data_IF_564743349237
#
_entry.id   IF_564743349237
#
_cell.length_a   1.000
_cell.length_b   1.000
_cell.length_c   1.000
_cell.angle_alpha   90.00
_cell.angle_beta   90.00
_cell.angle_gamma   90.00
#
_symmetry.space_group_name_H-M   'P 1'
#
loop_
_entity.id
_entity.type
_entity.pdbx_description
1 polymer ?
#
# COMPACT_ATOMS: atom_id res chain seq x y z
N UNK A 1 -0.55 10.27 10.98
CA UNK A 1 -0.26 11.13 9.48
C UNK A 1 -0.09 9.18 8.50
N UNK A 2 -0.28 9.42 7.57
CA UNK A 2 -0.16 8.35 6.74
C UNK A 2 0.35 8.76 5.29
N UNK A 3 1.66 8.01 4.74
CA UNK A 3 1.79 9.09 3.63
C UNK A 3 1.11 9.69 2.82
N UNK A 4 -0.24 9.00 2.07
CA UNK A 4 -1.13 10.01 1.62
C UNK A 4 -1.73 11.58 2.11
N UNK A 5 -1.46 11.27 3.58
CA UNK A 5 -1.82 12.69 4.18
C UNK A 5 -0.22 13.45 4.02
N UNK A 6 0.77 12.89 4.64
CA UNK A 6 2.19 13.84 4.58
C UNK A 6 2.39 13.83 2.99
N UNK A 7 1.96 13.38 1.91
CA UNK A 7 2.44 13.94 0.52
C UNK A 7 1.44 15.38 0.73
N UNK A 8 0.07 15.12 1.10
CA UNK A 8 -0.66 16.49 1.06
C UNK A 8 -0.11 17.37 1.38
N UNK A 9 0.34 16.96 2.93
CA UNK A 9 0.81 18.20 3.71
C UNK A 9 2.35 18.62 3.25
N UNK A 10 2.84 18.01 2.18
CA UNK A 10 3.70 18.31 1.47
C UNK A 10 3.80 19.47 0.44
N UNK A 11 3.03 18.88 -0.26
CA UNK A 11 2.52 19.46 -1.31
C UNK A 11 1.33 21.01 -0.69
N UNK A 12 1.12 21.02 0.57
CA UNK A 12 0.49 22.02 0.92
C UNK A 12 1.62 23.18 1.80
N UNK A 13 2.94 22.56 1.94
CA UNK A 13 4.36 23.72 2.35
C UNK A 13 4.78 24.32 0.75
N UNK A 14 4.35 23.48 -0.12
CA UNK A 14 4.94 23.64 -1.60
C UNK A 14 4.08 24.90 -2.11
N UNK A 15 3.08 25.20 -1.88
CA UNK A 15 1.68 25.85 -1.97
C UNK A 15 2.20 27.07 -1.33
N UNK A 16 2.17 27.07 0.13
CA UNK A 16 2.71 28.40 0.91
C UNK A 16 3.72 29.08 0.78
N UNK A 17 4.73 28.28 0.29
CA UNK A 17 6.04 28.69 -0.14
C UNK A 17 5.99 29.57 -1.78
N UNK A 18 4.89 29.07 -2.55
CA UNK A 18 4.96 29.78 -3.52
C UNK A 18 4.07 30.72 -3.32
N UNK A 19 2.77 30.67 -2.53
CA UNK A 19 1.90 32.00 -2.01
C UNK A 19 2.79 33.01 -1.22
N UNK A 20 3.78 32.34 -0.48
CA UNK A 20 4.89 33.72 -0.03
C UNK A 20 5.69 34.58 -1.28
N UNK A 21 5.53 33.72 -2.18
CA UNK A 21 6.65 34.36 -3.06
C UNK A 21 8.10 33.93 -3.14
N UNK A 22 8.34 32.71 -1.99
CA UNK A 22 9.81 32.45 -1.74
C UNK A 22 10.54 31.22 -2.90
N UNK A 23 9.24 30.34 -3.82
CA UNK A 23 8.76 29.67 -4.62
C UNK A 23 8.53 30.08 -5.77
N UNK A 24 9.13 30.00 -7.49
CA UNK A 24 8.41 30.56 -8.16
C UNK A 24 8.43 28.68 -8.96
N UNK A 25 7.40 27.93 -9.09
CA UNK A 25 7.10 27.21 -9.44
C UNK A 25 5.86 26.48 -9.82
N UNK A 26 5.37 25.56 -10.42
CA UNK A 26 3.87 24.75 -10.97
C UNK A 26 3.70 23.62 -9.10
N UNK A 27 2.93 23.91 -8.60
CA UNK A 27 3.02 23.23 -7.68
C UNK A 27 2.37 21.40 -8.34
N UNK A 28 3.22 20.63 -7.90
CA UNK A 28 3.30 19.36 -8.23
C UNK A 28 2.24 18.63 -8.20
N UNK A 29 1.38 17.71 -8.65
CA UNK A 29 0.15 17.50 -8.53
C UNK A 29 0.51 16.03 -7.46
N UNK A 30 1.50 15.86 -6.95
CA UNK A 30 2.12 14.64 -5.87
C UNK A 30 3.47 14.67 -5.68
N UNK A 31 3.68 14.27 -4.09
CA UNK A 31 4.70 14.40 -4.14
C UNK A 31 5.00 13.04 -3.07
N UNK A 32 6.27 12.34 -3.71
CA UNK A 32 6.89 11.15 -3.42
C UNK A 32 6.98 11.11 -1.65
N UNK A 33 6.47 10.67 -1.12
CA UNK A 33 6.85 10.27 0.21
C UNK A 33 7.40 8.60 0.80
N UNK A 34 8.37 8.80 1.46
CA UNK A 34 8.52 6.73 1.70
C UNK A 34 9.71 6.97 2.59
N UNK A 35 9.45 5.41 3.35
CA UNK A 35 10.67 5.80 4.62
C UNK A 35 11.83 6.02 4.16
N UNK A 36 12.92 6.57 5.18
CA UNK A 36 14.02 7.22 4.49
C UNK A 36 15.22 6.31 4.24
N UNK A 37 15.81 6.05 3.16
CA UNK A 37 16.99 5.44 2.41
C UNK A 37 17.98 5.66 3.46
N UNK A 38 19.18 4.79 3.52
CA UNK A 38 20.24 4.15 3.86
C UNK A 38 20.93 5.69 4.41
N UNK A 39 21.46 5.74 5.77
CA UNK A 39 21.93 7.33 6.04
C UNK A 39 20.86 8.47 6.41
N UNK A 40 19.41 7.97 5.75
CA UNK A 40 18.07 8.63 6.01
C UNK A 40 18.08 9.14 7.97
N UNK A 41 17.29 10.53 8.78
CA UNK A 41 17.10 10.34 9.99
C UNK A 41 15.13 10.72 9.93
N UNK A 42 14.88 9.83 11.09
CA UNK A 42 13.08 10.63 10.92
C UNK A 42 12.22 9.36 10.34
N UNK A 43 11.16 9.71 9.93
CA UNK A 43 9.95 7.82 10.11
C UNK A 43 9.66 8.51 8.55
N UNK A 44 9.80 9.57 8.15
CA UNK A 44 9.73 9.40 6.10
C UNK A 44 10.67 10.34 5.96
N UNK A 45 10.92 10.43 4.51
CA UNK A 45 11.65 10.95 3.81
C UNK A 45 10.94 11.77 2.29
N UNK A 46 11.15 12.85 1.67
CA UNK A 46 10.56 13.40 0.62
C UNK A 46 11.54 13.95 -0.39
N UNK A 47 11.79 13.67 -1.03
CA UNK A 47 12.52 14.03 -2.86
C UNK A 47 12.25 15.66 -3.41
N UNK A 48 10.66 15.80 -2.94
CA UNK A 48 10.24 17.29 -3.36
C UNK A 48 10.76 18.66 -3.68
N UNK A 49 12.16 18.37 -2.83
CA UNK A 49 13.35 20.03 -3.13
C UNK A 49 13.94 19.39 -4.37
N UNK A 50 14.62 18.00 -4.78
CA UNK A 50 15.07 17.73 -5.58
C UNK A 50 14.34 18.14 -6.99
N UNK A 51 13.33 17.93 -7.31
CA UNK A 51 12.02 17.28 -8.23
C UNK A 51 11.78 19.23 -8.56
N UNK A 52 11.44 20.17 -7.77
CA UNK A 52 11.35 21.19 -7.64
C UNK A 52 12.15 22.26 -8.26
N UNK A 53 13.76 21.27 -7.66
CA UNK A 53 15.46 22.52 -8.03
C UNK A 53 15.36 23.13 -9.39
N UNK A 54 15.16 22.63 -10.60
CA UNK A 54 15.04 22.92 -11.85
C UNK A 54 13.74 23.10 -12.35
N UNK A 55 12.63 23.25 -12.04
CA UNK A 55 11.52 24.77 -12.58
C UNK A 55 11.89 25.81 -11.48
N UNK A 56 12.38 25.92 -10.43
CA UNK A 56 12.70 26.82 -9.44
C UNK A 56 13.92 27.80 -10.02
N UNK A 57 14.47 27.12 -10.65
CA UNK A 57 16.22 27.53 -11.16
C UNK A 57 16.60 27.56 -10.01
N UNK A 58 17.00 27.11 -8.85
CA UNK A 58 17.53 27.20 -7.45
C UNK A 58 18.22 26.08 -7.15
N UNK A 59 19.26 25.96 -6.57
CA UNK A 59 19.91 24.40 -6.26
C UNK A 59 18.69 23.23 -5.33
N UNK A 60 18.67 22.33 -4.78
CA UNK A 60 17.52 21.30 -4.24
C UNK A 60 17.82 21.59 -3.11
N UNK A 61 19.44 21.76 -2.15
CA UNK A 61 19.35 22.24 -1.46
C UNK A 61 18.25 23.32 -0.43
N UNK A 62 18.95 24.61 -1.39
CA UNK A 62 18.31 26.16 -1.05
C UNK A 62 16.72 25.62 -0.75
N UNK A 63 15.96 25.09 -2.05
CA UNK A 63 14.55 24.59 -2.30
C UNK A 63 14.16 23.76 -1.17
N UNK A 64 14.86 22.83 -0.02
CA UNK A 64 14.78 22.49 0.71
C UNK A 64 15.23 23.15 2.15
N UNK A 65 15.34 24.17 1.83
CA UNK A 65 15.71 24.87 2.94
C UNK A 65 14.70 25.78 3.20
N UNK A 66 14.20 26.37 1.87
CA UNK A 66 12.57 27.34 2.07
C UNK A 66 11.37 26.61 2.29
N UNK A 67 11.42 25.04 2.14
CA UNK A 67 10.12 24.07 2.93
C UNK A 67 10.00 24.07 4.09
N UNK A 68 11.57 23.72 4.28
CA UNK A 68 11.32 23.39 6.09
C UNK A 68 10.46 24.05 7.02
N UNK A 69 11.02 25.13 6.57
CA UNK A 69 9.89 25.72 7.89
C UNK A 69 8.68 25.39 7.28
N UNK A 70 8.04 25.70 6.40
CA UNK A 70 6.15 25.51 6.07
C UNK A 70 6.05 24.19 6.47
N UNK A 71 6.61 22.96 6.69
CA UNK A 71 6.31 21.56 7.23
C UNK A 71 6.68 21.58 8.56
N UNK A 72 7.59 22.33 9.17
CA UNK A 72 7.85 22.12 10.74
C UNK A 72 6.55 23.01 11.52
N UNK A 73 5.72 23.60 10.68
CA UNK A 73 4.64 23.85 11.89
C UNK A 73 3.32 23.70 10.86
N UNK A 74 3.49 22.37 10.71
CA UNK A 74 2.21 21.39 10.03
C UNK A 74 2.21 20.72 11.19
N UNK A 75 0.55 20.07 11.52
CA UNK A 75 0.48 19.26 12.54
C UNK A 75 0.60 17.62 12.42
N UNK A 76 1.00 17.43 13.67
CA UNK A 76 1.84 16.20 13.59
C UNK A 76 3.16 16.36 12.98
N UNK A 77 4.04 16.95 12.85
CA UNK A 77 5.47 16.93 11.84
C UNK A 77 6.45 17.51 13.45
N UNK A 78 7.52 16.79 14.04
CA UNK A 78 8.06 17.53 15.42
C UNK A 78 9.54 18.02 14.68
N UNK A 79 9.76 17.47 13.36
CA UNK A 79 11.04 18.02 13.09
C UNK A 79 11.17 17.35 11.53
N UNK A 80 12.16 18.70 10.85
CA UNK A 80 12.21 18.24 9.65
C UNK A 80 14.36 18.79 9.28
N UNK A 81 14.52 17.53 9.35
CA UNK A 81 16.36 17.51 8.81
C UNK A 81 16.25 17.09 7.51
N UNK A 82 17.11 18.01 7.35
CA UNK A 82 17.51 17.74 4.94
C UNK A 82 18.78 17.10 5.30
N UNK A 83 18.85 16.24 4.67
CA UNK A 83 19.99 15.19 3.93
C UNK A 83 19.93 15.52 2.90
N UNK A 84 21.61 15.07 2.39
CA UNK A 84 22.29 15.01 1.36
C UNK A 84 22.05 15.64 -0.03
N UNK A 85 21.55 16.42 -1.18
CA UNK A 85 21.81 17.03 -2.07
C UNK A 85 20.17 17.83 -1.94
N UNK A 86 19.16 17.50 -0.42
CA UNK A 86 18.13 18.28 -0.36
C UNK A 86 16.93 17.23 -0.64
N UNK A 87 17.07 16.31 0.47
CA UNK A 87 16.07 15.22 1.02
C UNK A 87 15.40 15.84 2.14
N UNK A 88 14.38 15.80 2.49
CA UNK A 88 13.65 16.40 3.74
C UNK A 88 13.48 15.00 4.34
N UNK A 89 14.23 15.10 5.50
CA UNK A 89 13.52 13.53 6.35
C UNK A 89 12.65 14.84 7.69
N UNK A 90 11.03 13.42 7.68
CA UNK A 90 10.55 14.52 8.70
C UNK A 90 9.74 13.68 9.70
N UNK A 91 10.15 13.65 10.63
CA UNK A 91 10.01 13.53 11.97
C UNK A 91 8.67 13.44 12.90
N UNK A 92 7.54 12.96 13.16
CA UNK A 92 6.44 12.80 12.94
C UNK A 92 6.00 12.62 15.15
N UNK A 93 5.09 13.46 15.09
CA UNK A 93 5.04 13.41 16.56
C UNK A 93 4.32 11.79 17.18
N UNK A 94 4.98 11.48 18.22
CA UNK A 94 4.30 10.10 18.71
C UNK A 94 3.48 9.56 18.86
N UNK A 95 2.37 10.76 19.14
CA UNK A 95 0.59 10.68 19.31
C UNK A 95 0.13 10.43 17.99
N UNK A 96 0.92 10.72 16.86
CA UNK A 96 0.25 10.00 15.79
C UNK A 96 0.11 8.57 15.15
N UNK A 97 1.65 8.10 15.63
CA UNK A 97 1.46 6.35 15.79
C UNK A 97 0.22 5.75 16.67
N UNK A 98 0.51 6.23 17.59
CA UNK A 98 -0.68 5.54 18.78
C UNK A 98 -2.31 6.01 18.36
N UNK A 99 -2.54 7.31 17.30
CA UNK A 99 -3.98 7.51 16.54
C UNK A 99 -4.13 6.90 15.73
N UNK A 100 -3.23 5.72 14.54
CA UNK A 100 -2.66 5.45 13.36
C UNK A 100 -3.19 4.03 13.77
N UNK A 101 -2.78 3.29 15.11
CA UNK A 101 -3.02 2.13 15.64
C UNK A 101 -4.11 1.87 15.81
N UNK A 102 -4.68 3.10 16.66
CA UNK A 102 -5.76 3.23 17.03
C UNK A 102 -6.93 3.28 16.28
N UNK A 103 -7.01 3.45 15.23
CA UNK A 103 -7.85 3.74 13.77
C UNK A 103 -7.54 2.83 12.90
N UNK A 104 -6.84 1.94 13.20
CA UNK A 104 -6.55 0.13 12.43
C UNK A 104 -7.51 -1.04 13.18
N UNK A 105 -7.43 -0.29 14.58
CA UNK A 105 -8.34 -1.63 15.42
C UNK A 105 -9.51 -0.74 15.55
N UNK A 106 -10.18 0.16 15.49
CA UNK A 106 -11.16 1.10 15.41
C UNK A 106 -12.46 0.35 13.86
N UNK A 107 -11.44 1.02 12.49
CA UNK A 107 -12.49 0.78 11.58
C UNK A 107 -11.99 -1.11 11.21
N UNK A 108 -11.41 -1.92 11.87
CA UNK A 108 -10.75 -3.15 11.44
C UNK A 108 -10.99 -3.92 10.24
N UNK A 109 -10.49 -5.26 10.18
CA UNK A 109 -10.41 -5.91 8.81
C UNK A 109 -10.87 -5.69 7.58
N UNK A 110 -12.55 -4.84 7.66
CA UNK A 110 -13.27 -4.83 6.85
C UNK A 110 -13.42 -3.44 6.35
N UNK A 111 -12.75 -2.63 6.97
CA UNK A 111 -12.61 -1.32 6.50
C UNK A 111 -11.19 -0.29 6.57
N UNK A 112 -10.31 -0.62 7.49
CA UNK A 112 -9.02 -0.28 7.09
C UNK A 112 -8.97 -0.17 5.37
N UNK A 113 -7.83 0.64 4.85
CA UNK A 113 -7.25 1.37 3.63
C UNK A 113 -9.07 1.54 2.74
N UNK A 114 -10.43 0.71 3.21
CA UNK A 114 -11.03 1.49 2.05
C UNK A 114 -11.49 2.85 2.22
N UNK A 115 -11.93 3.38 1.08
CA UNK A 115 -12.58 5.22 0.94
C UNK A 115 -13.03 4.93 -0.13
N UNK A 116 -14.15 5.77 -0.18
CA UNK A 116 -15.56 6.45 -1.29
C UNK A 116 -14.89 7.52 -2.15
N UNK A 117 -13.36 7.47 -2.38
CA UNK A 117 -12.82 8.27 -3.56
C UNK A 117 -13.20 8.01 -4.59
N UNK A 118 -13.51 6.93 -5.23
CA UNK A 118 -14.15 6.39 -6.39
C UNK A 118 -15.53 6.01 -6.42
N UNK A 119 -16.63 6.74 -5.32
CA UNK A 119 -17.77 6.68 -5.40
C UNK A 119 -18.41 7.14 -6.82
N UNK A 120 -19.47 6.68 -7.11
CA UNK A 120 -19.96 6.92 -8.68
C UNK A 120 -19.55 6.03 -9.97
N UNK A 121 -18.16 6.25 -9.99
CA UNK A 121 -17.19 5.61 -11.15
C UNK A 121 -17.86 3.87 -11.48
N UNK A 122 -17.56 3.58 -12.68
CA UNK A 122 -18.01 2.54 -13.33
C UNK A 122 -16.67 1.60 -13.86
N UNK A 123 -16.08 0.51 -13.08
CA UNK A 123 -14.51 -0.32 -14.05
C UNK A 123 -15.19 -1.14 -14.75
N UNK A 124 -14.81 -1.39 -15.51
CA UNK A 124 -14.78 -2.47 -16.70
C UNK A 124 -14.39 -3.46 -16.77
N UNK A 125 -13.65 -4.72 -16.37
CA UNK A 125 -12.87 -5.55 -16.41
C UNK A 125 -13.06 -6.36 -17.99
N UNK A 126 -12.02 -6.26 -19.03
CA UNK A 126 -12.11 -7.60 -19.78
C UNK A 126 -11.06 -8.60 -19.41
N UNK A 127 -11.73 -9.67 -19.47
CA UNK A 127 -11.25 -11.19 -18.80
C UNK A 127 -11.39 -11.89 -19.97
N UNK A 128 -10.15 -12.55 -20.14
CA UNK A 128 -9.94 -13.94 -21.39
C UNK A 128 -10.52 -14.95 -20.31
N UNK A 129 -11.01 -16.04 -20.72
CA UNK A 129 -11.13 -17.08 -20.62
C UNK A 129 -9.86 -17.95 -20.08
N UNK A 130 -9.25 -17.40 -19.02
CA UNK A 130 -7.92 -18.05 -18.40
C UNK A 130 -8.05 -17.85 -17.00
N UNK A 131 -7.79 -19.02 -16.36
CA UNK A 131 -7.45 -19.28 -15.00
C UNK A 131 -6.90 -17.82 -13.79
N UNK A 132 -5.67 -17.46 -14.40
CA UNK A 132 -4.88 -16.44 -13.50
C UNK A 132 -5.65 -14.96 -14.14
N UNK A 133 -6.06 -14.76 -15.30
CA UNK A 133 -6.92 -13.78 -15.51
C UNK A 133 -8.41 -13.43 -14.72
N UNK A 134 -8.83 -14.33 -14.74
CA UNK A 134 -10.09 -14.33 -14.00
C UNK A 134 -9.92 -14.54 -12.06
N UNK A 135 -8.73 -15.45 -11.65
CA UNK A 135 -8.51 -14.81 -10.46
C UNK A 135 -8.19 -13.40 -10.03
N UNK A 136 -6.99 -12.78 -11.02
CA UNK A 136 -6.42 -11.33 -10.81
C UNK A 136 -7.47 -10.61 -10.94
N UNK A 137 -8.53 -10.79 -12.06
CA UNK A 137 -9.48 -10.02 -12.42
C UNK A 137 -10.97 -9.79 -10.73
N UNK A 138 -10.89 -10.62 -10.19
CA UNK A 138 -11.90 -11.22 -9.13
C UNK A 138 -11.12 -10.08 -7.91
N UNK A 139 -9.74 -10.13 -7.75
CA UNK A 139 -9.32 -9.70 -6.64
C UNK A 139 -8.82 -8.18 -6.89
N UNK A 140 -8.58 -8.09 -8.26
CA UNK A 140 -8.84 -6.49 -8.82
C UNK A 140 -10.49 -6.10 -8.89
N UNK A 141 -11.53 -6.19 -8.96
CA UNK A 141 -12.24 -6.23 -8.49
C UNK A 141 -13.19 -5.88 -7.34
N UNK A 142 -12.74 -6.67 -5.97
CA UNK A 142 -12.62 -6.45 -4.62
C UNK A 142 -11.95 -4.76 -4.53
N UNK A 143 -10.23 -5.19 -4.58
CA UNK A 143 -9.99 -3.64 -4.48
C UNK A 143 -10.44 -2.64 -4.91
N UNK A 144 -11.14 -2.53 -5.63
CA UNK A 144 -12.20 -1.10 -6.56
C UNK A 144 -12.74 -0.72 -5.76
N UNK A 145 -13.71 -1.76 -5.36
CA UNK A 145 -15.19 -1.63 -4.92
C UNK A 145 -14.30 -1.10 -3.37
N UNK A 146 -13.24 -1.94 -3.30
CA UNK A 146 -12.72 -1.33 -1.52
C UNK A 146 -12.67 0.34 -1.68
N UNK A 147 -12.33 0.96 -2.94
CA UNK A 147 -12.51 2.05 -3.16
C UNK A 147 -13.42 2.91 -3.53
N UNK A 148 -14.93 1.77 -3.43
CA UNK A 148 -15.91 2.96 -3.47
C UNK A 148 -16.90 2.61 -4.97
N UNK A 149 -15.65 1.99 -5.90
CA UNK A 149 -16.46 1.88 -7.02
C UNK A 149 -17.06 0.70 -7.80
N UNK A 150 -18.08 1.32 -8.44
CA UNK A 150 -18.51 -0.51 -8.93
C UNK A 150 -17.90 -1.42 -9.98
N UNK A 151 -18.07 -2.73 -10.12
CA UNK A 151 -17.21 -3.25 -11.25
C UNK A 151 -17.84 -4.09 -12.02
N UNK A 152 -17.84 -4.18 -13.47
CA UNK A 152 -18.00 -5.03 -14.06
C UNK A 152 -17.40 -5.83 -14.41
N UNK A 153 -17.48 -7.61 -14.64
CA UNK A 153 -16.45 -8.29 -15.58
C UNK A 153 -17.47 -8.47 -16.93
N UNK A 154 -16.16 -8.70 -17.77
CA UNK A 154 -17.04 -9.07 -19.25
C UNK A 154 -15.82 -9.76 -19.22
N UNK A 155 -16.52 -11.50 -20.26
CA UNK A 155 -15.69 -11.82 -20.36
C UNK A 155 -15.43 -12.08 -21.51
N UNK A 156 -14.17 -12.67 -22.44
CA UNK A 156 -13.92 -12.46 -23.69
C UNK A 156 -13.14 -13.43 -24.53
N UNK A 157 -13.77 -13.75 -25.65
CA UNK A 157 -13.20 -15.05 -26.55
C UNK A 157 -11.78 -14.50 -27.43
N UNK A 158 -11.12 -14.96 -27.05
CA UNK A 158 -9.52 -14.93 -27.21
C UNK A 158 -9.31 -14.18 -28.67
N UNK A 159 -10.63 -14.50 -29.53
CA UNK A 159 -10.62 -14.22 -31.35
C UNK A 159 -11.20 -12.46 -31.36
N UNK A 160 -12.08 -12.13 -30.39
CA UNK A 160 -12.76 -10.64 -30.90
C UNK A 160 -11.47 -9.62 -30.46
N UNK A 161 -10.78 -9.52 -31.58
CA UNK A 161 -10.17 -7.92 -31.33
C UNK A 161 -11.02 -7.21 -32.09
N UNK A 162 -10.95 -5.95 -31.26
CA UNK A 162 -11.35 -4.44 -32.24
C UNK A 162 -12.55 -4.37 -32.64
N UNK A 163 -13.51 -4.09 -31.72
CA UNK A 163 -14.71 -3.50 -32.76
C UNK A 163 -14.69 -2.39 -31.08
N UNK A 164 -14.02 -1.45 -31.35
CA UNK A 164 -13.74 -0.04 -30.33
C UNK A 164 -15.61 0.46 -30.44
N UNK A 165 -16.42 0.31 -29.39
CA UNK A 165 -17.67 1.05 -29.43
C UNK A 165 -17.12 1.96 -28.38
N UNK A 166 -17.56 3.46 -28.86
CA UNK A 166 -17.07 5.17 -29.13
C UNK A 166 -17.23 5.49 -28.19
N UNK A 167 -18.80 4.90 -27.15
CA UNK A 167 -19.60 5.02 -26.57
C UNK A 167 -19.56 5.13 -24.59
N UNK A 168 -18.57 4.58 -24.36
CA UNK A 168 -18.39 4.31 -22.90
C UNK A 168 -17.79 5.26 -22.51
N UNK A 169 -18.51 6.04 -21.40
CA UNK A 169 -17.94 6.52 -20.50
C UNK A 169 -17.35 6.12 -19.17
N UNK A 170 -17.03 4.61 -19.22
CA UNK A 170 -16.80 3.94 -18.26
C UNK A 170 -14.95 3.49 -18.36
N UNK A 171 -14.61 3.47 -17.20
CA UNK A 171 -12.98 3.34 -17.17
C UNK A 171 -12.85 1.84 -17.73
N UNK A 172 -11.89 1.13 -18.83
CA UNK A 172 -12.09 -0.06 -19.25
C UNK A 172 -10.56 -0.59 -18.73
N UNK A 173 -10.57 -1.72 -18.58
CA UNK A 173 -9.26 -2.35 -17.66
C UNK A 173 -9.11 -3.49 -18.22
N UNK A 174 -7.73 -4.00 -19.34
CA UNK A 174 -8.01 -5.48 -19.79
C UNK A 174 -7.14 -6.18 -18.89
N UNK A 175 -7.68 -7.35 -18.48
CA UNK A 175 -7.02 -7.96 -17.96
C UNK A 175 -6.06 -9.27 -18.01
N UNK A 176 -5.03 -9.13 -18.73
CA UNK A 176 -4.18 -9.95 -19.58
C UNK A 176 -2.45 -10.70 -18.65
N UNK A 177 -2.60 -11.29 -17.53
CA UNK A 177 -1.52 -11.60 -17.15
C UNK A 177 -1.01 -12.45 -18.15
N UNK A 178 0.59 -12.92 -17.87
CA UNK A 178 1.17 -14.01 -18.34
C UNK A 178 0.19 -15.47 -18.07
N UNK A 179 -0.22 -16.19 -18.57
CA UNK A 179 -0.79 -17.41 -18.55
C UNK A 179 -0.37 -18.73 -17.04
N UNK A 180 -1.48 -18.91 -16.75
CA UNK A 180 -0.77 -19.98 -15.63
C UNK A 180 -0.19 -21.41 -16.72
N UNK A 181 0.91 -21.83 -16.45
CA UNK A 181 1.83 -23.26 -17.15
C UNK A 181 0.74 -24.39 -16.94
N UNK A 182 0.12 -24.54 -15.74
CA UNK A 182 -0.81 -25.62 -15.32
C UNK A 182 -1.67 -25.26 -14.93
N UNK A 183 -2.78 -26.64 -14.17
CA UNK A 183 -4.03 -26.38 -13.87
C UNK A 183 -3.04 -26.18 -12.21
N UNK A 184 -4.33 -25.04 -11.32
CA UNK A 184 -3.73 -24.68 -10.09
C UNK A 184 -4.41 -25.70 -9.07
N UNK A 185 -5.39 -26.06 -9.27
CA UNK A 185 -6.34 -26.67 -8.63
C UNK A 185 -6.21 -27.74 -7.62
N UNK A 186 -4.70 -28.87 -7.62
CA UNK A 186 -3.84 -29.62 -7.20
C UNK A 186 -3.72 -29.09 -5.54
N UNK A 187 -3.25 -27.22 -5.20
CA UNK A 187 -2.73 -26.86 -4.68
C UNK A 187 -4.11 -26.70 -3.41
N UNK A 188 -5.41 -26.65 -3.87
CA UNK A 188 -6.40 -26.07 -3.11
C UNK A 188 -6.66 -24.84 -3.14
N UNK A 189 -7.17 -24.14 -2.91
CA UNK A 189 -8.17 -22.79 -2.85
C UNK A 189 -6.93 -21.62 -2.82
N UNK A 190 -6.71 -21.63 -1.79
CA UNK A 190 -5.73 -20.27 -0.87
C UNK A 190 -4.10 -20.50 -1.69
N UNK A 191 -3.86 -21.74 -1.61
CA UNK A 191 -2.10 -21.85 -2.03
C UNK A 191 -2.20 -21.42 -3.98
N UNK A 192 -3.73 -22.11 -4.55
CA UNK A 192 -3.67 -21.70 -5.94
C UNK A 192 -3.95 -20.50 -6.24
N UNK A 193 -4.98 -19.65 -5.17
CA UNK A 193 -4.94 -18.60 -5.77
C UNK A 193 -3.61 -17.53 -5.37
N UNK A 194 -2.87 -17.82 -4.50
CA UNK A 194 -1.55 -17.07 -3.92
C UNK A 194 -0.86 -17.41 -5.04
N UNK A 195 -0.78 -18.37 -5.96
CA UNK A 195 0.45 -18.72 -6.87
C UNK A 195 0.25 -18.48 -8.01
N UNK A 196 -0.78 -17.75 -8.07
CA UNK A 196 -1.43 -17.10 -9.18
C UNK A 196 -1.74 -15.52 -9.33
N UNK A 197 -1.41 -14.92 -8.02
CA UNK A 197 -1.39 -13.76 -7.27
C UNK A 197 -0.30 -12.85 -6.92
N UNK A 198 0.46 -13.68 -6.41
CA UNK A 198 1.66 -13.20 -5.92
C UNK A 198 3.25 -12.65 -6.98
N UNK A 199 3.19 -13.42 -8.09
CA UNK A 199 3.98 -13.15 -9.58
C UNK A 199 3.40 -12.27 -9.50
N UNK A 200 4.43 -11.09 -10.69
CA UNK A 200 4.00 -10.29 -11.12
C UNK A 200 3.21 -10.37 -12.83
N UNK A 201 2.19 -9.64 -12.77
CA UNK A 201 1.59 -10.18 -14.07
C UNK A 201 2.31 -10.61 -15.07
N UNK A 202 3.93 -9.98 -15.03
CA UNK A 202 4.69 -10.65 -16.35
C UNK A 202 5.10 -11.52 -16.35
N UNK A 203 5.17 -12.38 -14.89
CA UNK A 203 6.17 -13.62 -14.73
C UNK A 203 5.34 -14.79 -14.66
N UNK A 204 5.81 -15.55 -15.05
CA UNK A 204 5.46 -16.96 -15.40
C UNK A 204 5.10 -17.41 -14.15
N UNK A 205 3.57 -17.88 -13.31
CA UNK A 205 3.52 -18.30 -12.15
C UNK A 205 4.01 -20.02 -12.32
N UNK A 206 4.81 -19.76 -10.81
CA UNK A 206 5.09 -21.49 -10.42
C UNK A 206 3.99 -21.90 -10.14
N UNK A 207 3.16 -23.27 -10.28
CA UNK A 207 2.22 -24.24 -9.48
C UNK A 207 3.23 -25.35 -8.76
N UNK A 208 3.71 -25.18 -7.88
CA UNK A 208 4.31 -26.74 -7.12
C UNK A 208 3.69 -26.73 -5.88
N UNK A 209 3.82 -28.16 -5.49
CA UNK A 209 3.58 -28.22 -4.19
C UNK A 209 4.48 -28.03 -3.27
N UNK A 210 5.46 -28.12 -3.84
CA UNK A 210 7.44 -28.09 -2.87
C UNK A 210 7.13 -26.34 -2.60
N UNK A 211 6.54 -25.89 -3.44
CA UNK A 211 6.36 -24.14 -2.96
C UNK A 211 5.39 -23.34 -2.25
N UNK A 212 4.18 -24.28 -2.57
CA UNK A 212 3.06 -23.45 -1.89
C UNK A 212 2.10 -23.90 -0.76
N UNK A 213 2.72 -25.23 -0.53
CA UNK A 213 1.95 -26.50 0.52
C UNK A 213 2.76 -26.92 2.06
N UNK A 214 3.78 -26.54 1.58
CA UNK A 214 5.38 -27.15 2.83
C UNK A 214 4.86 -25.78 3.48
N UNK A 215 4.42 -26.02 4.90
CA UNK A 215 4.44 -25.41 6.00
C UNK A 215 6.19 -24.73 6.41
N UNK A 216 6.87 -23.80 5.85
CA UNK A 216 8.33 -23.43 5.86
C UNK A 216 8.22 -22.11 5.86
N UNK A 217 9.65 -21.40 6.36
CA UNK A 217 9.80 -19.90 6.18
C UNK A 217 9.72 -19.66 4.39
N UNK A 218 10.21 -20.28 4.01
CA UNK A 218 10.26 -20.03 2.35
C UNK A 218 9.00 -20.32 1.44
N UNK A 219 8.42 -20.47 2.36
CA UNK A 219 6.52 -20.31 1.75
C UNK A 219 6.12 -18.50 2.12
N UNK A 220 5.65 -18.07 1.23
CA UNK A 220 5.02 -16.69 1.55
C UNK A 220 4.26 -17.04 2.28
N UNK A 221 3.02 -17.76 1.59
CA UNK A 221 1.12 -17.75 1.91
C UNK A 221 2.06 -17.81 3.42
N UNK A 222 2.47 -18.90 3.58
CA UNK A 222 2.50 -20.20 5.07
C UNK A 222 3.02 -18.93 6.24
N UNK A 223 3.45 -18.13 5.61
CA UNK A 223 4.57 -17.08 6.00
C UNK A 223 3.33 -15.86 6.59
N UNK A 224 2.61 -15.62 5.65
CA UNK A 224 1.78 -14.51 6.05
C UNK A 224 0.58 -15.05 7.24
N UNK A 225 -0.24 -16.09 7.10
CA UNK A 225 -1.13 -16.84 7.42
C UNK A 225 -0.24 -17.40 9.15
N UNK A 226 0.55 -17.88 9.05
CA UNK A 226 1.26 -17.48 10.50
C UNK A 226 1.69 -16.45 11.16
N UNK A 227 1.99 -15.31 10.38
CA UNK A 227 2.33 -14.26 10.96
C UNK A 227 0.58 -13.55 11.21
N UNK A 228 -0.24 -13.95 11.04
CA UNK A 228 -2.08 -14.14 11.40
C UNK A 228 -2.00 -14.43 12.68
N UNK A 229 -1.83 -15.75 12.41
CA UNK A 229 -2.57 -16.65 13.76
C UNK A 229 -1.55 -16.11 15.16
N UNK A 230 0.03 -15.92 14.77
CA UNK A 230 0.49 -15.64 16.05
C UNK A 230 0.16 -14.33 16.63
N UNK A 231 -0.33 -13.23 15.63
CA UNK A 231 -0.52 -12.16 16.16
C UNK A 231 -2.01 -12.56 17.50
N UNK A 232 -2.92 -13.33 16.98
CA UNK A 232 -4.29 -13.60 17.54
C UNK A 232 -3.62 -14.65 18.63
N UNK A 233 -3.04 -15.41 18.73
CA UNK A 233 -2.14 -16.02 19.64
C UNK A 233 -1.72 -15.06 20.79
N UNK A 234 -0.59 -13.98 20.40
CA UNK A 234 -0.40 -13.39 21.47
C UNK A 234 -1.49 -12.29 22.12
N UNK A 235 -2.17 -11.86 21.61
CA UNK A 235 -3.28 -10.92 21.98
C UNK A 235 -4.12 -11.95 22.97
N UNK A 236 -4.61 -13.37 22.75
CA UNK A 236 -5.11 -14.24 23.81
C UNK A 236 -4.43 -14.33 24.87
N UNK A 237 -3.34 -14.84 24.80
CA UNK A 237 -2.29 -14.81 25.86
C UNK A 237 -1.79 -13.52 26.61
N UNK A 238 -1.99 -12.67 26.14
CA UNK A 238 -2.08 -11.33 27.18
C UNK A 238 -3.48 -10.69 27.81
N UNK A 239 -4.49 -11.48 27.35
CA UNK A 239 -5.06 -11.52 27.70
C UNK A 239 -5.72 -12.39 29.32
N UNK A 240 -4.97 -13.71 28.69
CA UNK A 240 -4.59 -14.75 29.99
C UNK A 240 -4.00 -14.35 30.91
N UNK A 241 -2.95 -13.50 30.48
CA UNK A 241 -2.01 -12.48 31.62
C UNK A 241 -2.74 -11.50 32.38
N UNK A 242 -3.86 -11.27 32.14
CA UNK A 242 -4.66 -10.00 32.55
C UNK A 242 -4.36 -8.24 32.10
N UNK A 243 -3.37 -8.38 30.96
CA UNK A 243 -3.62 -7.33 30.12
C UNK A 243 -4.16 -7.27 28.54
N UNK A 244 -4.41 -5.85 28.06
CA UNK A 244 -5.32 -5.75 27.30
C UNK A 244 -4.27 -4.53 26.45
N UNK A 245 -4.29 -4.69 25.05
CA UNK A 245 -3.60 -3.86 24.14
C UNK A 245 -4.05 -2.44 24.40
N UNK A 246 -3.02 -1.40 24.82
CA UNK A 246 -2.86 0.34 24.55
C UNK A 246 -1.91 1.17 23.30
N UNK A 247 -2.97 1.45 22.62
CA UNK A 247 -1.98 1.93 21.67
C UNK A 247 -1.00 3.29 22.06
N UNK A 248 0.21 3.57 21.96
CA UNK A 248 0.74 4.08 22.41
C UNK A 248 2.17 4.57 21.41
N UNK A 249 3.42 5.14 22.71
CA UNK A 249 4.29 5.60 21.91
C UNK A 249 5.03 4.07 21.08
N UNK A 250 4.94 4.30 19.80
CA UNK A 250 5.58 3.23 19.45
C UNK A 250 7.17 3.51 19.48
N UNK A 251 7.96 2.44 19.41
CA UNK A 251 9.28 2.63 19.76
C UNK A 251 9.55 2.94 18.02
N UNK A 252 10.67 4.05 17.89
CA UNK A 252 10.68 5.00 16.91
C UNK A 252 11.72 4.20 15.68
N UNK A 253 12.23 2.75 16.16
CA UNK A 253 12.17 1.88 14.91
C UNK A 253 11.97 0.45 14.73
N UNK A 254 10.13 0.99 14.90
CA UNK A 254 9.67 -0.57 14.41
C UNK A 254 9.46 -0.31 12.80
N UNK A 255 9.94 -1.44 12.20
CA UNK A 255 9.65 -1.10 10.24
C UNK A 255 8.52 -1.34 9.99
N UNK A 256 7.64 -1.72 11.30
CA UNK A 256 6.13 -2.37 10.86
C UNK A 256 5.00 -1.33 10.49
N UNK A 257 5.43 0.15 11.61
CA UNK A 257 4.30 1.23 11.23
C UNK A 257 4.23 2.17 9.89
N UNK A 258 5.58 2.17 9.32
CA UNK A 258 5.65 2.79 8.02
C UNK A 258 4.38 1.37 6.93
N UNK A 259 4.69 0.03 6.95
CA UNK A 259 4.14 -0.97 6.32
C UNK A 259 2.55 -0.66 6.76
N UNK A 260 2.13 -0.67 7.83
CA UNK A 260 0.76 -0.67 8.01
C UNK A 260 0.02 0.58 7.41
N UNK A 261 0.91 2.00 7.38
CA UNK A 261 0.77 3.35 6.90
C UNK A 261 0.39 3.24 5.77
N UNK A 262 1.15 2.56 5.04
CA UNK A 262 1.33 2.40 3.51
C UNK A 262 0.37 1.60 2.70
N UNK A 263 -0.80 0.60 3.82
CA UNK A 263 -1.58 -0.16 3.41
C UNK A 263 -2.70 0.60 2.46
N UNK A 264 -3.23 1.46 2.59
CA UNK A 264 -4.33 2.09 2.41
C UNK A 264 -3.87 2.66 0.58
N UNK A 265 -2.51 3.29 0.64
CA UNK A 265 -1.88 3.50 -0.62
C UNK A 265 -1.58 2.00 -1.44
N UNK A 266 -1.48 1.21 -0.83
CA UNK A 266 -1.44 -0.06 -1.75
C UNK A 266 -2.92 -0.38 -2.43
N UNK A 267 -4.08 -0.81 -1.47
CA UNK A 267 -5.27 -0.41 -2.03
C UNK A 267 -5.56 0.56 -3.46
N UNK A 268 -5.28 1.23 -3.17
CA UNK A 268 -5.55 2.97 -3.85
C UNK A 268 -4.75 2.81 -5.14
N UNK A 269 -3.82 1.25 -5.25
CA UNK A 269 -2.96 1.19 -6.92
C UNK A 269 -3.27 0.71 -7.71
N UNK A 270 -4.45 -0.22 -7.20
CA UNK A 270 -5.39 -0.96 -8.40
C UNK A 270 -6.74 0.60 -8.74
N UNK A 271 -7.01 1.42 -8.98
CA UNK A 271 -7.51 3.01 -9.40
C UNK A 271 -6.75 3.64 -9.85
N UNK A 272 -5.28 3.30 -9.32
CA UNK A 272 -4.59 4.84 -10.16
C UNK A 272 -4.24 4.89 -11.85
N UNK A 273 -4.82 4.17 -12.54
CA UNK A 273 -4.42 4.22 -13.84
C UNK A 273 -5.15 5.93 -14.56
N UNK A 274 -5.86 6.05 -14.26
CA UNK A 274 -6.60 7.29 -15.00
C UNK A 274 -6.21 8.48 -14.81
N UNK A 275 -5.26 8.82 -13.35
CA UNK A 275 -5.02 10.62 -13.81
C UNK A 275 -3.89 10.85 -14.18
N UNK A 276 -3.11 10.04 -14.49
CA UNK A 276 -1.95 10.42 -14.70
C UNK A 276 -1.59 10.91 -16.28
N UNK A 277 -2.67 10.31 -17.29
CA UNK A 277 -2.58 10.49 -18.84
C UNK A 277 -3.05 11.64 -19.10
N UNK A 278 -4.25 12.20 -18.41
CA UNK A 278 -4.53 13.40 -19.00
C UNK A 278 -3.81 15.24 -19.11
N UNK A 279 -2.70 14.71 -18.18
CA UNK A 279 -1.79 16.16 -17.89
C UNK A 279 -0.42 16.00 -19.33
N UNK A 280 0.07 14.76 -19.36
CA UNK A 280 1.11 14.55 -20.13
C UNK A 280 0.88 14.81 -21.30
N UNK A 281 -0.37 15.29 -22.36
CA UNK A 281 -1.10 15.19 -23.31
C UNK A 281 -1.00 17.14 -23.84
N UNK A 282 -1.01 17.42 -22.78
CA UNK A 282 -1.13 19.01 -23.25
C UNK A 282 -0.15 20.13 -23.47
N UNK A 283 0.91 19.54 -24.13
CA UNK A 283 2.60 20.22 -23.88
C UNK A 283 3.29 19.37 -25.34
N UNK A 284 2.51 19.00 -26.20
CA UNK A 284 2.79 18.54 -27.55
C UNK A 284 2.15 19.13 -28.30
N UNK A 285 2.79 19.93 -29.17
CA UNK A 285 2.29 21.29 -30.02
C UNK A 285 2.25 19.84 -31.46
N UNK A 286 1.43 19.28 -32.42
CA UNK A 286 1.30 19.40 -33.39
C UNK A 286 1.71 17.69 -34.16
N UNK A 287 1.23 17.72 -34.52
CA UNK A 287 0.69 16.36 -35.54
C UNK A 287 -0.03 15.11 -35.17
N UNK A 288 -1.29 15.16 -35.48
CA UNK A 288 -2.80 14.46 -34.99
C UNK A 288 -2.28 12.67 -35.41
N UNK A 289 -2.10 12.67 -34.18
CA UNK A 289 -1.78 10.72 -34.21
C UNK A 289 -2.55 10.61 -33.08
N UNK A 290 -4.28 10.16 -32.96
CA UNK A 290 -4.63 9.69 -32.11
C UNK A 290 -3.99 8.63 -31.04
N UNK A 291 -3.24 8.87 -30.45
CA UNK A 291 -2.62 7.43 -29.69
C UNK A 291 -3.76 7.13 -28.75
N UNK A 292 -4.13 5.96 -29.07
CA UNK A 292 -5.61 5.31 -27.85
C UNK A 292 -4.58 5.14 -26.52
N UNK A 293 -5.33 5.53 -25.95
CA UNK A 293 -4.61 5.17 -24.31
C UNK A 293 -4.74 3.68 -23.83
N UNK A 294 -3.48 3.27 -23.98
CA UNK A 294 -3.07 1.79 -23.68
C UNK A 294 -3.23 1.60 -22.11
N UNK A 295 -4.28 0.92 -21.51
CA UNK A 295 -4.18 0.23 -20.15
C UNK A 295 -2.80 0.46 -19.59
N UNK A 296 -2.68 0.78 -19.00
CA UNK A 296 -0.99 0.86 -18.12
C UNK A 296 -1.37 -0.51 -17.12
N UNK A 297 -0.22 -1.22 -17.56
CA UNK A 297 0.29 -2.08 -16.74
C UNK A 297 0.31 -2.15 -15.31
N UNK A 298 0.12 -1.39 -15.03
CA UNK A 298 0.40 -0.42 -13.16
C UNK A 298 -0.81 -1.60 -12.28
N UNK A 299 -1.69 -0.87 -13.21
CA UNK A 299 -3.26 -1.59 -12.10
C UNK A 299 -3.14 -3.36 -12.26
N UNK A 300 -2.88 -3.85 -12.88
CA UNK A 300 -2.99 -5.56 -13.57
C UNK A 300 -1.89 -6.11 -12.18
N UNK A 301 -0.97 -5.12 -11.44
CA UNK A 301 -0.10 -5.55 -10.37
C UNK A 301 -0.22 -5.23 -9.20
N UNK A 302 -1.33 -5.17 -9.40
CA UNK A 302 -1.88 -4.04 -7.88
C UNK A 302 -2.29 -5.24 -7.01
N UNK A 303 -2.81 -6.65 -7.22
CA UNK A 303 -3.04 -8.16 -6.27
C UNK A 303 -1.55 -8.43 -5.96
N UNK A 304 -0.70 -8.45 -6.75
CA UNK A 304 1.07 -8.46 -6.85
C UNK A 304 1.51 -7.54 -5.90
N UNK A 305 1.53 -6.77 -5.59
CA UNK A 305 1.80 -5.54 -4.86
C UNK A 305 1.29 -5.86 -3.23
N UNK A 306 0.09 -5.98 -3.25
CA UNK A 306 -0.75 -6.45 -2.17
C UNK A 306 -0.16 -7.69 -1.16
N UNK A 307 0.03 -8.98 -2.09
CA UNK A 307 0.37 -10.47 -1.61
C UNK A 307 1.78 -9.60 -1.15
N UNK A 308 2.92 -9.26 -1.76
CA UNK A 308 3.84 -8.91 -1.52
C UNK A 308 4.22 -7.74 -0.34
N UNK A 309 3.07 -6.64 -0.42
CA UNK A 309 2.75 -5.94 1.29
C UNK A 309 2.57 -6.74 2.66
N UNK A 310 1.99 -7.44 2.08
CA UNK A 310 1.38 -8.61 3.21
C UNK A 310 2.31 -9.76 3.93
N UNK A 311 3.39 -9.61 3.01
CA UNK A 311 4.68 -10.79 3.08
C UNK A 311 5.66 -9.45 4.17
N UNK A 312 5.79 -8.88 3.79
CA UNK A 312 6.39 -7.50 4.34
C UNK A 312 6.08 -7.15 5.87
N UNK A 313 4.74 -7.03 5.99
CA UNK A 313 3.97 -7.12 7.12
C UNK A 313 4.11 -8.11 8.15
N UNK A 314 4.40 -9.20 7.22
CA UNK A 314 4.16 -10.61 8.03
C UNK A 314 5.49 -10.81 8.70
N UNK A 315 6.87 -10.49 8.00
CA UNK A 315 7.88 -10.25 8.28
C UNK A 315 8.12 -9.53 9.44
N UNK A 316 7.82 -7.67 9.21
CA UNK A 316 8.26 -7.06 10.88
C UNK A 316 7.32 -7.46 11.77
N UNK A 317 5.72 -7.73 11.75
CA UNK A 317 5.26 -8.31 12.77
C UNK A 317 5.79 -9.48 13.37
N UNK A 318 6.10 -10.30 12.79
CA UNK A 318 6.97 -11.46 13.22
C UNK A 318 7.99 -11.60 14.24
N UNK A 319 9.13 -10.37 13.67
CA UNK A 319 9.99 -9.92 14.48
C UNK A 319 9.86 -8.99 15.64
N UNK A 320 8.52 -8.71 16.09
CA UNK A 320 8.01 -7.52 16.79
C UNK A 320 7.88 -8.72 17.82
N UNK A 321 6.99 -9.86 18.16
CA UNK A 321 6.53 -10.63 18.37
C UNK A 321 7.02 -11.62 19.53
N UNK A 322 8.49 -11.58 19.98
CA UNK A 322 9.11 -11.47 21.15
C UNK A 322 9.04 -10.75 21.70
N UNK A 323 8.62 -9.38 21.37
CA UNK A 323 9.32 -8.80 22.99
C UNK A 323 7.56 -7.92 23.06
N UNK A 324 6.56 -8.58 22.68
CA UNK A 324 5.49 -8.31 22.87
C UNK A 324 4.63 -8.39 23.92
N UNK A 325 5.23 -9.32 24.92
CA UNK A 325 4.91 -10.91 26.30
C UNK A 325 5.96 -9.94 27.39
N UNK A 326 5.53 -9.66 28.52
CA UNK A 326 6.38 -9.73 29.24
C UNK A 326 6.82 -11.21 29.94
N UNK A 327 8.26 -11.50 30.07
CA UNK A 327 8.91 -12.42 30.02
C UNK A 327 9.38 -12.75 31.66
N UNK A 328 8.86 -14.02 32.53
CA UNK A 328 9.37 -14.35 33.92
C UNK A 328 8.04 -13.73 34.43
N UNK A 329 9.32 -13.10 35.91
CA UNK A 329 8.38 -12.28 36.32
C UNK A 329 8.04 -11.01 36.41
N UNK A 330 8.23 -10.72 34.69
CA UNK A 330 7.86 -9.11 34.60
C UNK A 330 6.46 -8.97 34.63
N UNK A 331 6.40 -7.87 34.98
CA UNK A 331 4.85 -7.13 35.20
C UNK A 331 4.83 -6.63 33.66
N UNK A 332 3.21 -6.19 33.17
CA UNK A 332 3.21 -5.95 31.77
C UNK A 332 2.99 -4.25 32.22
N UNK A 333 4.00 -3.72 31.00
CA UNK A 333 4.18 -2.30 31.11
C UNK A 333 3.43 -1.67 30.13
N UNK A 334 3.20 -0.19 30.12
CA UNK A 334 2.62 0.12 29.03
C UNK A 334 3.48 0.36 27.67
N UNK A 335 4.64 -0.15 27.56
CA UNK A 335 5.70 -0.44 25.98
C UNK A 335 4.99 -1.84 25.78
N UNK A 336 4.69 -3.26 26.80
CA UNK A 336 4.27 -4.34 26.70
C UNK A 336 2.46 -4.15 25.85
N UNK A 337 2.03 -3.23 26.35
CA UNK A 337 0.75 -2.56 25.83
C UNK A 337 0.37 -2.13 24.58
N UNK A 338 1.43 -1.21 24.23
CA UNK A 338 1.96 -0.53 23.19
C UNK A 338 2.45 -1.39 22.04
N UNK A 339 3.18 -2.36 22.08
CA UNK A 339 3.62 -3.55 21.32
C UNK A 339 2.69 -4.43 20.85
N UNK A 340 1.71 -4.70 22.11
CA UNK A 340 0.61 -6.02 21.78
C UNK A 340 -0.78 -5.23 20.58
N UNK A 341 -0.58 -3.85 21.22
CA UNK A 341 -1.75 -2.82 20.49
C UNK A 341 -1.30 -2.76 18.84
N UNK A 342 0.05 -2.93 18.57
CA UNK A 342 1.03 -2.50 17.23
C UNK A 342 0.28 -3.78 16.20
N UNK A 343 1.03 -5.23 17.08
CA UNK A 343 0.96 -6.48 16.86
C UNK A 343 -0.59 -6.87 16.07
N UNK A 344 -1.48 -6.31 17.08
CA UNK A 344 -3.12 -6.50 16.78
C UNK A 344 -3.47 -5.70 15.47
N UNK A 345 -2.89 -4.29 15.50
CA UNK A 345 -3.12 -3.44 14.32
C UNK A 345 -2.60 -4.30 12.74
N UNK A 346 -1.79 -5.28 13.14
CA UNK A 346 -0.75 -6.11 11.99
C UNK A 346 -1.85 -7.29 11.70
N UNK A 347 -2.25 -7.40 12.90
CA UNK A 347 -3.07 -8.78 12.83
C UNK A 347 -4.04 -8.45 11.49
N UNK A 348 -4.96 -7.26 11.84
CA UNK A 348 -5.86 -6.86 11.07
C UNK A 348 -5.79 -6.16 10.19
N UNK A 349 -4.60 -5.90 9.50
CA UNK A 349 -4.32 -5.83 8.06
C UNK A 349 -3.93 -6.86 7.35
N UNK A 350 -3.27 -7.70 7.87
CA UNK A 350 -3.17 -8.96 7.16
C UNK A 350 -4.61 -9.86 6.69
N UNK A 351 -5.36 -10.04 7.75
CA UNK A 351 -6.77 -10.72 7.93
C UNK A 351 -7.28 -9.54 6.60
N UNK A 352 -7.12 -8.20 6.69
CA UNK A 352 -7.78 -7.31 5.52
C UNK A 352 -7.51 -8.02 4.49
N UNK A 353 -6.31 -7.86 4.28
CA UNK A 353 -5.43 -8.07 2.67
C UNK A 353 -5.71 -9.73 2.23
N UNK A 354 -5.84 -9.97 3.21
CA UNK A 354 -5.60 -11.52 2.76
C UNK A 354 -7.69 -12.40 2.33
N UNK A 355 -8.08 -11.21 2.87
CA UNK A 355 -9.63 -11.32 2.26
C UNK A 355 -9.72 -10.36 0.93
N UNK A 356 -9.46 -9.46 0.81
CA UNK A 356 -8.94 -8.81 -0.38
C UNK A 356 -8.55 -9.87 -1.64
N UNK A 357 -8.02 -10.61 -1.19
CA UNK A 357 -7.24 -11.77 -2.20
C UNK A 357 -7.51 -12.92 -1.79
N UNK A 358 -9.25 -12.90 -1.10
CA UNK A 358 -9.79 -14.57 -1.41
C UNK A 358 -9.49 -15.75 -0.92
N UNK A 359 -8.25 -15.51 0.20
CA UNK A 359 -7.52 -16.41 1.13
C UNK A 359 -8.26 -16.38 2.37
N UNK A 360 -8.30 -17.34 2.90
CA UNK A 360 -8.43 -17.15 4.46
C UNK A 360 -7.39 -16.79 5.58
N UNK A 361 -8.03 -16.61 6.48
CA UNK A 361 -7.09 -15.58 7.43
C UNK A 361 -6.84 -16.43 8.91
N UNK A 362 -6.91 -17.46 9.13
CA UNK A 362 -7.10 -18.64 10.32
C UNK A 362 -6.51 -18.29 11.26
N UNK A 363 -7.22 -18.13 12.37
CA UNK A 363 -6.69 -17.76 13.85
C UNK A 363 -5.88 -18.85 14.30
N UNK A 364 -5.67 -19.98 13.57
CA UNK A 364 -4.88 -21.19 13.94
C UNK A 364 -4.34 -21.76 13.07
N UNK A 365 -2.82 -22.09 13.13
CA UNK A 365 -2.21 -22.91 12.30
C UNK A 365 -1.64 -24.60 12.92
#
# INVERSE_FOLDING_TARGET
MTPVELSRTVLGAVRRAVDAGELRVDVPERAVVTPPGAGGVGDYATNIALQLARPAGQPPLRVAELLRPHLVHADGITGVEITGPGFLNIRLEQGVAAALVRRILDEGPARYGHSDALAGQVYVLRVPYEVRAEVVADVLARMVASQGARVEIRQQKQQEQQTLHKDDTHETLDVRPVPAPQDPTPLGPDAARWALLHPAPSDRPRITAADHLVQREGNPLFRVCYAHARTQAVVRNAADLGFTPEPGAAEPRAPLLPLLTDYPRILATATATATATATATATATGTGTTATPHPRPDAIAAPARLARHLVAVADAVLDLLPATLPRGDEKPTAAHRARLALAEAAGTVLAGGLSLLGIDAPDHL
#
